data_IF_146844365043
#
_entry.id   IF_146844365043
#
_cell.length_a   1.000
_cell.length_b   1.000
_cell.length_c   1.000
_cell.angle_alpha   90.00
_cell.angle_beta   90.00
_cell.angle_gamma   90.00
#
_symmetry.space_group_name_H-M   'P 1'
#
loop_
_entity.id
_entity.type
_entity.pdbx_description
1 polymer ?
#
# COMPACT_ATOMS: atom_id res chain seq x y z
N UNK A 1 3.12 19.79 -24.56
CA UNK A 1 1.74 20.54 -24.52
C UNK A 1 0.21 20.20 -23.93
N UNK A 2 0.35 19.21 -23.65
CA UNK A 2 -0.61 18.57 -22.91
C UNK A 2 -0.56 18.46 -21.61
N UNK A 3 0.97 18.58 -20.81
CA UNK A 3 0.97 18.83 -19.54
C UNK A 3 0.86 20.02 -18.50
N UNK A 4 0.39 20.97 -19.38
CA UNK A 4 -0.24 22.46 -19.01
C UNK A 4 -1.13 22.78 -18.43
N UNK A 5 -2.71 21.67 -19.05
CA UNK A 5 -4.07 21.60 -18.11
C UNK A 5 -4.50 20.82 -17.29
N UNK A 6 -3.44 19.70 -17.00
CA UNK A 6 -3.82 19.36 -15.80
C UNK A 6 -3.34 20.22 -14.30
N UNK A 7 -2.27 20.64 -14.68
CA UNK A 7 -1.82 21.65 -13.92
C UNK A 7 -2.14 22.90 -13.66
N UNK A 8 -2.96 23.79 -14.34
CA UNK A 8 -3.83 24.67 -14.58
C UNK A 8 -4.87 24.16 -13.44
N UNK A 9 -5.42 22.93 -13.61
CA UNK A 9 -6.60 22.53 -12.52
C UNK A 9 -6.13 22.26 -10.73
N UNK A 10 -4.70 21.72 -11.14
CA UNK A 10 -4.12 21.65 -9.98
C UNK A 10 -4.13 23.22 -9.16
N UNK A 11 -3.46 23.95 -10.34
CA UNK A 11 -2.69 25.45 -9.77
C UNK A 11 -4.15 26.47 -9.13
N UNK A 12 -5.20 25.95 -9.86
CA UNK A 12 -6.28 26.67 -8.98
C UNK A 12 -7.21 25.73 -7.57
N UNK A 13 -6.55 24.41 -7.43
CA UNK A 13 -7.41 24.00 -5.97
C UNK A 13 -5.74 24.87 -4.83
N UNK A 14 -4.71 24.58 -5.38
CA UNK A 14 -3.42 25.23 -4.62
C UNK A 14 -4.00 26.46 -4.27
N UNK A 15 -4.00 27.89 -4.86
CA UNK A 15 -4.54 29.01 -5.16
C UNK A 15 -5.68 29.08 -3.77
N UNK A 16 -6.58 28.32 -3.64
CA UNK A 16 -7.77 27.84 -2.44
C UNK A 16 -7.59 27.63 -1.45
N UNK A 17 -6.35 26.44 -1.35
CA UNK A 17 -6.16 26.01 -0.31
C UNK A 17 -4.91 26.42 0.41
N UNK A 18 -3.98 27.44 -0.22
CA UNK A 18 -3.46 28.72 1.15
C UNK A 18 -3.49 29.10 1.64
N UNK A 19 -5.12 29.15 1.99
CA UNK A 19 -5.96 30.36 2.91
C UNK A 19 -5.77 29.17 4.09
N UNK A 20 -6.31 28.20 4.25
CA UNK A 20 -6.28 27.24 5.65
C UNK A 20 -5.28 27.17 6.35
N UNK A 21 -4.54 28.04 7.39
CA UNK A 21 -3.69 27.78 8.20
C UNK A 21 -3.60 26.57 9.02
N UNK A 22 -3.19 25.36 8.67
CA UNK A 22 -3.39 24.06 9.88
C UNK A 22 -3.36 23.88 11.05
N UNK A 23 -3.49 25.29 11.72
CA UNK A 23 -3.59 25.05 13.41
C UNK A 23 -4.44 25.00 13.93
N UNK A 24 -5.42 25.24 13.13
CA UNK A 24 -7.00 25.82 13.92
C UNK A 24 -8.45 24.98 12.84
N UNK A 25 -8.02 23.58 12.28
CA UNK A 25 -9.15 22.33 11.92
C UNK A 25 -9.81 21.40 13.33
N UNK A 26 -10.65 21.84 13.38
CA UNK A 26 -11.86 20.87 14.49
C UNK A 26 -11.99 19.43 13.71
N UNK A 27 -11.15 18.27 14.77
CA UNK A 27 -11.19 16.93 14.62
C UNK A 27 -12.61 16.22 14.80
N UNK A 28 -13.06 15.53 14.37
CA UNK A 28 -14.39 14.71 14.59
C UNK A 28 -13.86 13.17 14.89
N UNK A 29 -13.99 12.21 15.91
CA UNK A 29 -14.06 11.29 16.14
C UNK A 29 -14.88 10.42 15.52
N UNK A 30 -14.52 9.26 14.53
CA UNK A 30 -15.86 8.41 13.84
C UNK A 30 -14.80 7.01 14.06
N UNK A 31 -15.99 5.99 14.15
CA UNK A 31 -15.93 4.44 14.70
C UNK A 31 -15.55 3.89 13.38
N UNK A 32 -14.85 2.82 13.44
CA UNK A 32 -14.12 1.78 12.51
C UNK A 32 -15.46 1.65 11.29
N UNK A 33 -16.29 1.21 11.94
CA UNK A 33 -17.62 0.92 11.30
C UNK A 33 -17.80 2.18 10.52
N UNK A 34 -18.33 3.10 11.09
CA UNK A 34 -18.43 4.20 10.38
C UNK A 34 -17.89 4.92 9.40
N UNK A 35 -16.75 4.96 9.59
CA UNK A 35 -15.81 5.13 8.58
C UNK A 35 -15.85 3.84 7.47
N UNK A 36 -15.61 2.42 7.67
CA UNK A 36 -16.16 1.52 6.18
C UNK A 36 -17.08 1.43 5.76
N UNK A 37 -18.01 1.91 6.16
CA UNK A 37 -19.70 2.26 6.02
C UNK A 37 -19.48 3.45 4.84
N UNK A 38 -18.93 4.71 5.68
CA UNK A 38 -18.71 5.94 4.83
C UNK A 38 -17.64 5.35 3.39
N UNK A 39 -16.95 4.92 3.18
CA UNK A 39 -15.80 4.46 2.08
C UNK A 39 -16.51 3.85 1.36
N UNK A 40 -17.25 2.56 1.99
CA UNK A 40 -17.69 1.90 1.01
C UNK A 40 -19.27 2.20 0.41
N UNK A 41 -19.95 3.04 0.88
CA UNK A 41 -20.83 3.86 -0.11
C UNK A 41 -19.96 4.99 -0.99
N UNK A 42 -18.92 5.58 -0.96
CA UNK A 42 -18.34 6.21 -1.90
C UNK A 42 -17.95 5.18 -3.59
N UNK A 43 -17.08 3.87 -2.74
CA UNK A 43 -16.85 3.26 -3.60
C UNK A 43 -18.12 2.57 -4.89
N UNK A 44 -19.16 2.18 -3.96
CA UNK A 44 -20.27 2.23 -4.75
C UNK A 44 -20.78 3.10 -5.46
N UNK A 45 -21.32 4.24 -5.22
CA UNK A 45 -21.45 5.94 -5.97
C UNK A 45 -20.67 5.78 -6.91
N UNK A 46 -19.22 5.74 -6.16
CA UNK A 46 -18.24 5.40 -8.02
C UNK A 46 -17.97 4.60 -8.62
N UNK A 47 -18.95 3.85 -9.01
CA UNK A 47 -19.10 2.70 -10.13
C UNK A 47 -18.65 1.42 -9.19
N UNK A 48 -17.56 1.17 -8.37
CA UNK A 48 -17.49 -0.70 -8.42
C UNK A 48 -18.44 -1.34 -7.88
N UNK A 49 -18.28 -2.45 -8.11
CA UNK A 49 -19.39 -3.96 -7.49
C UNK A 49 -19.24 -3.33 -6.07
N UNK A 50 -20.49 -3.99 -5.31
CA UNK A 50 -20.31 -3.99 -4.06
C UNK A 50 -19.12 -5.24 -3.49
N UNK A 51 -18.79 -6.18 -4.13
CA UNK A 51 -17.57 -7.24 -3.52
C UNK A 51 -16.12 -5.84 -3.66
N UNK A 52 -15.58 -5.24 -4.06
CA UNK A 52 -14.68 -4.50 -4.43
C UNK A 52 -14.61 -3.20 -3.65
N UNK A 53 -16.24 -2.69 -2.96
CA UNK A 53 -16.84 -1.67 -2.93
C UNK A 53 -16.28 -2.19 -0.92
N UNK A 54 -16.68 -2.97 -0.63
CA UNK A 54 -16.53 -3.85 0.69
C UNK A 54 -15.00 -4.14 0.69
N UNK A 55 -14.32 -5.17 0.23
CA UNK A 55 -12.80 -5.18 0.54
C UNK A 55 -11.96 -3.71 0.33
N UNK A 56 -12.10 -2.68 -0.67
CA UNK A 56 -11.60 -1.55 -0.37
C UNK A 56 -11.35 -0.07 1.21
N UNK A 57 -13.00 -0.99 0.88
CA UNK A 57 -13.47 0.58 2.35
C UNK A 57 -12.67 -0.19 3.59
N UNK A 58 -12.84 -1.65 3.88
CA UNK A 58 -12.12 -2.26 5.23
C UNK A 58 -10.73 -1.94 5.01
N UNK A 59 -10.02 -1.71 3.81
CA UNK A 59 -8.94 -1.72 3.62
C UNK A 59 -8.17 0.04 3.46
N UNK A 60 -9.27 0.68 3.43
CA UNK A 60 -8.55 1.97 3.19
C UNK A 60 -9.01 2.60 4.92
N UNK A 61 -10.00 1.78 5.91
CA UNK A 61 -10.69 2.28 7.19
C UNK A 61 -9.42 1.72 7.69
N UNK A 62 -8.85 0.88 7.86
CA UNK A 62 -8.07 -0.25 9.11
C UNK A 62 -6.74 0.26 8.30
N UNK A 63 -6.40 0.88 7.32
CA UNK A 63 -5.03 1.84 7.28
C UNK A 63 -5.22 3.34 8.06
N UNK A 64 -6.49 3.81 7.91
CA UNK A 64 -6.89 5.20 8.74
C UNK A 64 -6.34 4.73 10.35
N UNK A 65 -7.51 3.75 10.74
CA UNK A 65 -7.34 3.53 12.04
C UNK A 65 -6.12 3.26 12.64
N UNK A 66 -5.06 2.88 11.50
CA UNK A 66 -3.82 2.23 12.19
C UNK A 66 -2.84 3.56 11.67
N UNK A 67 -3.26 4.66 12.17
CA UNK A 67 -2.23 5.72 11.57
C UNK A 67 -1.41 5.40 10.45
N UNK A 68 -1.59 4.60 9.17
CA UNK A 68 -1.13 4.73 8.07
C UNK A 68 -1.92 5.89 6.94
N UNK A 69 -1.24 7.06 7.70
CA UNK A 69 -1.83 8.13 6.77
C UNK A 69 -1.94 8.14 5.33
N UNK A 70 -0.90 8.14 4.74
CA UNK A 70 -0.37 7.94 3.14
C UNK A 70 -0.99 7.14 2.48
N UNK A 71 -1.95 5.73 3.24
CA UNK A 71 -2.66 4.76 2.46
C UNK A 71 -4.34 5.15 3.32
N UNK A 72 -4.23 5.65 4.24
CA UNK A 72 -5.48 5.89 4.36
C UNK A 72 -6.64 6.95 3.65
N UNK A 73 -7.34 7.65 4.50
CA UNK A 73 -8.35 8.55 3.51
C UNK A 73 -7.83 8.99 2.39
N UNK A 74 -6.13 9.58 2.78
CA UNK A 74 -5.61 10.42 1.76
C UNK A 74 -5.43 9.97 0.60
N UNK A 75 -5.75 8.82 0.10
CA UNK A 75 -6.09 8.13 -1.27
C UNK A 75 -7.46 7.75 -1.49
N UNK A 76 -8.40 8.55 -1.15
CA UNK A 76 -9.93 8.30 -1.75
C UNK A 76 -9.48 8.87 -3.01
N UNK A 77 -8.76 10.88 -2.69
CA UNK A 77 -9.45 11.26 -4.72
C UNK A 77 -8.37 10.52 -5.78
N UNK A 78 -7.47 9.67 -5.13
CA UNK A 78 -6.38 8.94 -6.34
C UNK A 78 -7.41 7.72 -6.77
N UNK A 79 -8.38 6.90 -6.01
CA UNK A 79 -9.04 5.94 -6.20
C UNK A 79 -9.96 6.20 -6.97
N UNK A 80 -10.49 7.64 -7.00
CA UNK A 80 -11.95 7.90 -7.71
C UNK A 80 -11.33 8.68 -9.02
N UNK A 81 -10.35 8.99 -8.91
CA UNK A 81 -10.00 10.10 -10.71
C UNK A 81 -9.74 8.91 -11.36
N UNK A 82 -9.05 7.47 -10.60
CA UNK A 82 -8.75 6.34 -11.30
C UNK A 82 -9.63 5.38 -11.84
N UNK A 83 -10.58 5.56 -10.96
CA UNK A 83 -11.98 4.79 -11.26
C UNK A 83 -13.05 5.84 -12.33
N UNK A 84 -12.64 7.23 -12.33
CA UNK A 84 -13.50 7.93 -13.19
C UNK A 84 -12.90 7.92 -14.84
N UNK A 85 -11.82 7.82 -14.62
CA UNK A 85 -10.56 7.86 -16.02
C UNK A 85 -10.56 6.90 -16.83
N UNK A 86 -11.52 5.70 -16.05
CA UNK A 86 -11.74 4.04 -16.41
C UNK A 86 -10.26 3.39 -17.10
N UNK A 87 -9.27 3.73 -15.91
CA UNK A 87 -7.98 3.28 -16.24
C UNK A 87 -7.88 2.14 -15.01
N UNK A 88 -8.56 1.90 -14.01
CA UNK A 88 -9.11 0.82 -13.22
C UNK A 88 -10.52 0.50 -13.61
N UNK A 89 -10.81 -0.97 -13.37
CA UNK A 89 -12.09 -1.86 -13.29
C UNK A 89 -12.41 -1.84 -11.98
N UNK A 90 -13.23 -1.13 -11.28
CA UNK A 90 -13.96 -1.19 -10.74
C UNK A 90 -15.02 -2.63 -10.31
N UNK A 91 -15.54 -2.58 -11.33
CA UNK A 91 -16.51 -4.27 -11.48
C UNK A 91 -15.36 -5.31 -12.03
N UNK A 92 -14.83 -5.42 -12.16
CA UNK A 92 -13.89 -7.01 -12.77
C UNK A 92 -13.76 -7.75 -11.76
N UNK A 93 -14.04 -8.98 -12.17
CA UNK A 93 -14.26 -10.13 -11.84
C UNK A 93 -12.54 -10.92 -11.33
N UNK A 94 -12.21 -11.30 -10.59
CA UNK A 94 -11.06 -12.05 -10.49
C UNK A 94 -11.17 -13.08 -11.19
N UNK A 95 -9.87 -13.95 -11.77
CA UNK A 95 -10.26 -15.33 -12.56
C UNK A 95 -9.35 -16.05 -11.55
N UNK A 96 -9.27 -17.12 -11.14
CA UNK A 96 -8.62 -17.72 -9.62
C UNK A 96 -8.07 -19.14 -10.51
N UNK A 97 -7.02 -19.32 -10.72
CA UNK A 97 -6.30 -20.57 -12.11
C UNK A 97 -5.41 -21.57 -10.62
N UNK A 98 -6.13 -22.54 -10.20
CA UNK A 98 -4.91 -23.33 -9.80
C UNK A 98 -4.34 -24.12 -10.88
N UNK A 99 -3.33 -23.68 -9.83
CA UNK A 99 -1.91 -23.94 -11.46
C UNK A 99 -1.33 -25.14 -10.78
N UNK A 100 -1.08 -25.29 -9.93
CA UNK A 100 -0.27 -26.78 -9.04
C UNK A 100 -0.58 -26.65 -7.75
N UNK A 101 -0.10 -27.90 -7.09
CA UNK A 101 -0.17 -28.07 -5.50
C UNK A 101 0.02 -27.24 -4.61
N UNK A 102 1.37 -26.26 -4.57
CA UNK A 102 1.59 -25.31 -4.29
C UNK A 102 1.41 -23.99 -4.59
N UNK A 103 0.68 -24.13 -5.52
CA UNK A 103 0.66 -22.45 -6.60
C UNK A 103 -0.58 -21.85 -7.17
N UNK A 104 -0.79 -20.79 -6.98
CA UNK A 104 -2.65 -20.58 -7.38
C UNK A 104 -1.96 -19.19 -8.42
N UNK A 105 -2.35 -19.02 -9.36
CA UNK A 105 -2.47 -17.39 -10.13
C UNK A 105 -3.60 -17.17 -10.22
N UNK A 106 -4.32 -15.71 -10.25
CA UNK A 106 -4.70 -14.84 -10.22
C UNK A 106 -4.98 -13.88 -11.35
N UNK A 107 -5.71 -13.57 -12.16
CA UNK A 107 -5.97 -12.62 -13.26
C UNK A 107 -6.91 -11.40 -12.61
N UNK A 108 -6.08 -9.92 -12.27
CA UNK A 108 -6.99 -9.23 -11.46
C UNK A 108 -8.42 -8.49 -12.49
N UNK A 109 -8.26 -8.50 -13.86
CA UNK A 109 -8.75 -8.52 -14.63
C UNK A 109 -8.66 -6.91 -15.16
N UNK A 110 -7.97 -6.08 -14.77
CA UNK A 110 -7.67 -4.63 -14.21
C UNK A 110 -8.37 -4.04 -13.78
N UNK A 111 -8.51 -4.75 -12.52
CA UNK A 111 -9.22 -4.37 -10.87
C UNK A 111 -8.30 -4.40 -10.35
N UNK A 112 -8.22 -4.33 -8.70
CA UNK A 112 -7.65 -3.75 -7.89
C UNK A 112 -7.03 -5.30 -7.22
N UNK A 113 -5.86 -5.35 -6.28
CA UNK A 113 -4.73 -6.23 -5.77
C UNK A 113 -5.75 -7.36 -5.09
N UNK A 114 -6.36 -6.27 -3.91
CA UNK A 114 -6.62 -7.22 -2.83
C UNK A 114 -8.48 -7.85 -3.14
N UNK A 115 -9.12 -7.35 -4.21
CA UNK A 115 -9.92 -8.17 -4.43
C UNK A 115 -9.91 -9.69 -4.62
N UNK A 116 -8.55 -9.50 -5.52
CA UNK A 116 -7.99 -10.55 -6.18
C UNK A 116 -7.47 -11.69 -5.18
N UNK A 117 -6.82 -10.81 -4.48
CA UNK A 117 -6.37 -11.74 -2.87
C UNK A 117 -7.78 -12.25 -2.95
N UNK A 118 -8.63 -11.44 -2.46
CA UNK A 118 -9.70 -11.91 -1.31
C UNK A 118 -10.34 -13.28 -2.29
N UNK A 119 -10.26 -13.28 -3.34
CA UNK A 119 -10.75 -14.64 -4.02
C UNK A 119 -10.21 -15.68 -3.87
N UNK A 120 -8.74 -15.50 -3.70
CA UNK A 120 -7.82 -16.89 -3.82
C UNK A 120 -7.73 -17.38 -1.93
N UNK A 121 -8.05 -15.89 -1.52
CA UNK A 121 -7.49 -16.38 -0.13
C UNK A 121 -7.71 -17.95 0.38
N UNK A 122 -9.02 -18.57 0.43
CA UNK A 122 -9.31 -20.02 0.75
C UNK A 122 -8.22 -20.85 0.42
N UNK A 123 -8.48 -21.06 -1.06
CA UNK A 123 -7.35 -21.70 -2.09
C UNK A 123 -5.89 -21.79 -1.10
N UNK A 124 -5.70 -20.16 -1.32
CA UNK A 124 -3.84 -20.51 -0.97
C UNK A 124 -3.49 -21.13 0.30
N UNK A 125 -5.17 -20.61 1.50
CA UNK A 125 -4.64 -21.25 3.02
C UNK A 125 -4.66 -22.71 2.88
N UNK A 126 -5.42 -23.23 2.29
CA UNK A 126 -5.62 -24.89 2.03
C UNK A 126 -4.28 -25.61 1.46
N UNK A 127 -3.78 -24.69 0.48
CA UNK A 127 -2.59 -25.47 -0.27
C UNK A 127 -1.26 -25.16 0.82
N UNK A 128 -1.33 -24.26 1.71
CA UNK A 128 -0.24 -23.47 2.56
C UNK A 128 -0.21 -24.52 3.36
N UNK A 129 -1.19 -25.32 4.41
CA UNK A 129 -1.52 -25.92 5.41
C UNK A 129 -1.30 -27.19 4.40
N UNK A 130 -1.46 -27.70 3.63
CA UNK A 130 -1.30 -28.68 2.58
C UNK A 130 -0.14 -29.08 2.72
N UNK A 131 0.44 -28.54 1.62
CA UNK A 131 2.03 -28.67 1.04
C UNK A 131 3.15 -28.00 2.71
N UNK A 132 3.11 -27.17 3.29
CA UNK A 132 3.50 -26.59 3.96
C UNK A 132 3.81 -25.21 3.65
N UNK A 133 3.66 -24.96 2.03
CA UNK A 133 4.03 -23.39 1.10
C UNK A 133 3.10 -23.20 0.27
N UNK A 134 2.73 -22.14 -0.10
CA UNK A 134 2.04 -21.73 -1.57
C UNK A 134 2.23 -20.81 -2.14
N UNK A 135 2.25 -20.41 -3.03
CA UNK A 135 2.55 -18.77 -3.71
C UNK A 135 1.57 -18.42 -4.44
N UNK A 136 0.61 -17.26 -4.21
CA UNK A 136 -0.30 -16.71 -5.01
C UNK A 136 0.29 -15.50 -5.41
N UNK A 137 0.79 -15.72 -7.33
CA UNK A 137 1.25 -14.78 -7.70
C UNK A 137 -0.20 -13.95 -8.73
N UNK A 138 -0.53 -12.82 -8.70
CA UNK A 138 -1.54 -11.92 -8.81
C UNK A 138 -1.00 -11.50 -10.39
N UNK A 139 -1.52 -10.94 -11.54
CA UNK A 139 -1.29 -10.29 -12.42
C UNK A 139 -2.56 -8.98 -12.53
N UNK A 140 -2.16 -8.33 -13.80
CA UNK A 140 -2.89 -7.44 -14.50
C UNK A 140 -3.45 -6.77 -12.94
N UNK A 141 -3.28 -5.96 -12.33
CA UNK A 141 -4.06 -5.66 -11.08
C UNK A 141 -3.64 -4.24 -10.31
N UNK A 142 -4.29 -3.40 -10.15
CA UNK A 142 -4.33 -2.03 -9.43
C UNK A 142 -3.85 -2.11 -7.75
N UNK A 143 -2.97 -1.92 -7.00
CA UNK A 143 -2.47 -1.78 -5.43
C UNK A 143 -2.02 -0.43 -5.43
N UNK A 144 -2.84 0.21 -4.53
CA UNK A 144 -2.69 1.71 -4.02
C UNK A 144 -2.81 1.61 -2.11
N UNK A 145 -2.65 0.67 -1.60
CA UNK A 145 -3.07 0.82 -0.37
C UNK A 145 -1.21 0.58 0.74
N UNK A 146 -0.88 0.48 1.39
CA UNK A 146 -0.27 0.09 2.48
C UNK A 146 -0.61 -1.89 2.12
N UNK A 147 0.70 -2.35 2.60
CA UNK A 147 1.01 -3.95 2.23
C UNK A 147 0.99 -4.38 3.54
N UNK A 148 0.57 -4.45 4.31
CA UNK A 148 0.51 -4.80 6.05
C UNK A 148 -0.79 -5.68 5.93
N UNK A 149 -2.01 -4.75 5.78
CA UNK A 149 -3.40 -5.57 5.58
C UNK A 149 -3.37 -6.68 4.78
N UNK A 150 -2.16 -6.87 3.72
CA UNK A 150 -2.60 -8.24 2.82
C UNK A 150 -1.67 -9.58 3.72
N UNK A 151 -0.86 -9.14 4.73
CA UNK A 151 0.14 -10.46 5.40
C UNK A 151 -0.45 -10.62 6.65
N UNK A 152 -0.91 -9.55 7.60
CA UNK A 152 -1.30 -9.74 8.57
C UNK A 152 -1.97 -11.19 9.03
N UNK A 153 -3.42 -10.78 8.07
CA UNK A 153 -4.38 -11.75 8.30
C UNK A 153 -4.07 -13.31 8.29
N UNK A 154 -2.98 -13.34 7.71
CA UNK A 154 -2.66 -14.67 7.46
C UNK A 154 -1.31 -15.31 8.80
N UNK A 155 -0.49 -14.30 9.41
CA UNK A 155 -0.21 -14.34 10.48
C UNK A 155 -1.24 -14.51 11.88
N UNK A 156 -2.28 -13.78 12.07
CA UNK A 156 -3.47 -14.16 12.89
C UNK A 156 -3.94 -15.17 12.46
N UNK A 157 -3.75 -16.34 12.00
CA UNK A 157 -3.97 -17.85 11.64
C UNK A 157 -2.46 -18.30 11.69
N UNK A 158 -1.63 -18.55 12.37
CA UNK A 158 -0.46 -19.20 12.75
C UNK A 158 0.43 -19.06 11.63
N UNK A 159 0.11 -18.67 10.15
CA UNK A 159 1.13 -18.92 9.07
C UNK A 159 2.07 -17.84 9.20
N UNK A 160 3.49 -17.77 8.51
CA UNK A 160 4.36 -17.15 7.74
C UNK A 160 3.52 -16.24 6.79
N UNK A 161 3.67 -14.89 6.35
CA UNK A 161 3.43 -14.67 4.78
C UNK A 161 4.82 -13.47 4.38
N UNK A 162 4.79 -13.49 2.87
CA UNK A 162 6.17 -12.45 2.78
C UNK A 162 5.22 -12.27 1.15
N UNK A 163 4.95 -10.58 1.15
CA UNK A 163 4.41 -10.17 0.02
C UNK A 163 5.26 -9.26 -0.95
N UNK A 164 5.53 -8.86 -2.04
CA UNK A 164 5.58 -8.25 -2.80
C UNK A 164 4.83 -6.97 -4.12
N UNK A 165 5.00 -6.25 -3.98
CA UNK A 165 4.41 -5.15 -4.75
C UNK A 165 5.41 -4.41 -5.84
N UNK A 166 4.71 -4.19 -7.32
CA UNK A 166 5.94 -3.54 -8.05
C UNK A 166 5.11 -2.38 -8.37
N UNK A 167 5.27 -0.62 -8.01
CA UNK A 167 4.65 0.25 -8.30
C UNK A 167 4.76 1.15 -9.75
N UNK A 168 4.96 2.50 -9.60
CA UNK A 168 5.32 3.22 -10.99
C UNK A 168 6.62 3.42 -10.58
N UNK A 169 6.76 3.59 -11.78
CA UNK A 169 8.28 4.39 -12.21
C UNK A 169 9.07 5.73 -11.63
N UNK A 170 9.37 5.80 -10.78
CA UNK A 170 9.91 6.57 -9.66
C UNK A 170 10.99 6.34 -8.90
N UNK A 171 12.14 5.48 -9.22
CA UNK A 171 13.05 5.09 -8.41
C UNK A 171 14.16 5.11 -9.21
N UNK A 172 15.52 5.98 -8.97
CA UNK A 172 17.13 5.45 -9.38
C UNK A 172 17.48 4.63 -8.93
N UNK A 173 17.64 3.25 -9.73
CA UNK A 173 18.48 2.20 -9.66
C UNK A 173 19.94 2.98 -8.68
N UNK A 174 20.91 1.83 -7.91
CA UNK A 174 22.24 2.38 -7.90
C UNK A 174 23.05 2.67 -8.35
N UNK A 175 23.53 3.53 -9.19
CA UNK A 175 24.77 3.47 -10.16
C UNK A 175 24.19 4.17 -11.38
N UNK A 176 22.52 4.33 -11.34
CA UNK A 176 22.06 4.85 -12.63
C UNK A 176 21.62 6.03 -12.45
N UNK A 177 21.41 6.88 -13.96
CA UNK A 177 20.77 8.46 -13.90
C UNK A 177 19.77 8.54 -14.27
N UNK A 178 18.46 7.68 -14.54
CA UNK A 178 17.66 7.88 -14.92
C UNK A 178 16.23 6.77 -14.08
N UNK A 179 15.15 7.29 -13.61
CA UNK A 179 14.35 6.37 -12.64
C UNK A 179 13.75 5.26 -13.25
N UNK A 180 14.16 4.07 -13.29
CA UNK A 180 13.03 2.91 -13.48
C UNK A 180 12.22 1.63 -12.56
N UNK A 181 12.87 1.64 -11.27
CA UNK A 181 11.80 1.15 -10.75
C UNK A 181 10.89 1.52 -10.06
N UNK A 182 9.75 1.19 -9.39
CA UNK A 182 9.05 1.81 -8.48
C UNK A 182 9.18 2.29 -7.20
N UNK A 183 9.01 2.41 -6.26
CA UNK A 183 8.81 2.34 -4.53
C UNK A 183 8.48 0.99 -4.18
N UNK A 184 7.97 0.08 -4.74
CA UNK A 184 8.40 -1.04 -4.56
C UNK A 184 8.58 -1.93 -3.41
N UNK A 185 7.38 -1.64 -2.40
CA UNK A 185 7.37 -2.50 -1.21
C UNK A 185 7.81 -3.97 -0.97
N UNK A 186 8.16 -4.26 0.07
CA UNK A 186 8.41 -5.89 0.74
C UNK A 186 7.18 -5.72 1.71
N UNK A 187 6.44 -6.80 2.15
CA UNK A 187 5.54 -6.54 3.49
C UNK A 187 6.23 -8.22 4.07
N UNK A 188 5.88 -8.52 5.10
CA UNK A 188 6.70 -9.69 5.75
C UNK A 188 5.46 -9.91 6.70
N UNK A 189 4.60 -10.62 7.33
CA UNK A 189 3.84 -11.12 8.72
C UNK A 189 4.36 -12.14 9.39
N UNK A 190 4.60 -13.15 10.25
CA UNK A 190 4.81 -13.68 11.80
C UNK A 190 3.74 -13.82 13.34
N UNK A 191 3.28 -15.08 13.20
CA UNK A 191 3.09 -15.35 14.53
C UNK A 191 3.60 -15.01 15.42
N UNK A 192 3.12 -14.97 16.67
CA UNK A 192 4.21 -15.00 17.98
C UNK A 192 3.14 -15.24 18.89
N UNK A 193 3.60 -16.42 20.21
CA UNK A 193 2.96 -16.25 21.06
C UNK A 193 2.87 -15.14 22.02
N UNK A 194 1.01 -15.22 22.62
CA UNK A 194 1.02 -14.08 23.49
C UNK A 194 0.78 -12.58 22.96
N UNK A 195 0.58 -12.34 21.60
CA UNK A 195 0.88 -11.30 21.45
C UNK A 195 0.04 -10.82 19.79
N UNK A 196 0.32 -9.45 19.38
CA UNK A 196 -0.39 -9.18 17.71
C UNK A 196 0.51 -9.60 16.87
N UNK A 197 0.62 -10.58 15.30
CA UNK A 197 1.56 -10.25 14.43
C UNK A 197 3.18 -9.74 14.85
N UNK A 198 4.24 -10.43 14.60
CA UNK A 198 5.40 -9.55 13.94
C UNK A 198 5.18 -9.30 12.66
N UNK A 199 4.97 -7.47 12.43
CA UNK A 199 4.60 -7.15 11.09
C UNK A 199 5.65 -6.06 10.49
N UNK A 200 6.25 -5.78 9.38
CA UNK A 200 6.89 -4.88 8.74
C UNK A 200 6.12 -5.03 7.33
N UNK A 201 6.51 -3.68 6.97
CA UNK A 201 5.80 -3.01 5.35
C UNK A 201 6.76 -1.91 5.53
N UNK A 202 7.29 -2.00 4.40
CA UNK A 202 8.79 -0.90 4.04
C UNK A 202 8.81 -0.68 2.57
N UNK A 203 8.60 0.66 1.64
CA UNK A 203 8.96 0.79 0.32
C UNK A 203 10.34 0.74 0.30
N UNK A 204 11.09 -0.25 -1.22
CA UNK A 204 12.28 -0.41 -0.88
C UNK A 204 13.62 1.19 -2.00
N UNK A 205 12.50 1.57 -1.82
CA UNK A 205 12.76 3.38 -1.72
C UNK A 205 12.69 4.29 -0.27
N UNK A 206 14.02 5.20 -0.48
CA UNK A 206 14.08 5.78 0.85
C UNK A 206 12.87 6.41 1.78
N UNK A 207 12.20 6.59 0.59
CA UNK A 207 10.73 7.58 1.51
C UNK A 207 9.64 7.28 0.61
N UNK A 208 8.46 6.47 0.95
CA UNK A 208 6.93 6.75 -0.11
C UNK A 208 6.73 7.58 -0.75
N UNK A 209 6.62 7.09 -1.85
CA UNK A 209 5.52 8.50 -3.15
C UNK A 209 4.54 9.78 -2.54
N UNK A 210 3.69 8.25 -1.33
CA UNK A 210 3.13 9.21 -0.80
C UNK A 210 3.34 10.31 0.19
N UNK A 211 4.32 9.96 0.93
CA UNK A 211 4.84 10.49 2.54
C UNK A 211 5.58 12.11 1.58
N UNK A 212 6.11 11.88 0.43
CA UNK A 212 6.47 12.78 -0.88
C UNK A 212 5.54 14.18 -0.87
N UNK A 213 3.99 13.75 -1.64
CA UNK A 213 3.14 14.20 -1.66
C UNK A 213 2.74 14.61 -0.21
N UNK A 214 2.54 14.14 0.42
CA UNK A 214 1.81 14.85 2.17
C UNK A 214 2.92 15.79 2.44
N UNK A 215 4.60 15.81 2.00
CA UNK A 215 5.25 16.80 2.60
C UNK A 215 5.49 17.90 1.59
N UNK A 216 5.22 17.93 0.65
CA UNK A 216 4.80 18.78 -0.65
C UNK A 216 3.66 19.77 -0.16
N UNK A 217 2.97 19.15 0.31
CA UNK A 217 1.05 19.97 0.60
C UNK A 217 1.05 20.77 1.94
N UNK A 218 2.48 19.83 2.91
CA UNK A 218 2.33 20.87 3.88
C UNK A 218 3.55 22.00 3.60
N UNK A 219 4.12 22.05 3.12
CA UNK A 219 5.13 22.97 2.81
C UNK A 219 6.85 22.14 3.51
N UNK A 220 6.96 20.94 3.90
CA UNK A 220 7.81 20.83 4.53
C UNK A 220 9.24 20.52 3.77
N UNK A 221 10.25 20.46 4.02
CA UNK A 221 11.34 19.63 3.29
C UNK A 221 11.64 18.23 3.69
N UNK A 222 11.96 17.28 3.08
CA UNK A 222 12.22 15.95 3.26
C UNK A 222 13.53 15.48 3.93
N UNK A 223 14.18 14.67 4.95
CA UNK A 223 15.51 14.10 5.11
C UNK A 223 16.24 14.21 3.68
N UNK A 224 17.53 14.66 3.87
CA UNK A 224 18.82 14.24 2.79
C UNK A 224 18.59 13.11 2.57
N UNK A 225 18.80 12.71 0.93
CA UNK A 225 19.23 11.43 0.54
C UNK A 225 18.18 10.73 0.05
N UNK A 226 16.60 11.32 -0.12
CA UNK A 226 15.79 10.50 -0.35
C UNK A 226 15.20 10.31 -1.64
N UNK A 227 16.12 11.63 -2.47
CA UNK A 227 15.56 11.81 -3.72
C UNK A 227 16.52 13.03 -4.51
N UNK A 228 16.21 13.22 -5.82
CA UNK A 228 16.73 14.05 -6.43
C UNK A 228 15.83 14.44 -7.24
N UNK A 229 16.50 15.89 -8.13
CA UNK A 229 15.93 17.25 -9.24
C UNK A 229 15.78 16.28 -10.20
N UNK A 230 15.32 17.16 -11.46
CA UNK A 230 15.03 16.50 -12.80
C UNK A 230 16.54 16.74 -13.41
N UNK A 231 17.75 16.74 -12.85
CA UNK A 231 19.13 17.24 -13.34
C UNK A 231 19.81 15.93 -12.66
N UNK A 232 19.14 15.21 -11.70
CA UNK A 232 20.13 14.17 -11.15
C UNK A 232 20.39 14.72 -10.10
N UNK A 233 20.25 16.03 -9.10
CA UNK A 233 21.01 16.42 -7.99
C UNK A 233 20.09 16.46 -6.81
N UNK A 234 21.11 16.01 -5.68
CA UNK A 234 20.30 15.55 -4.50
C UNK A 234 19.72 16.82 -3.92
N UNK A 235 18.10 16.74 -3.53
CA UNK A 235 17.42 17.70 -2.60
C UNK A 235 16.81 17.10 -2.04
N UNK A 236 16.16 17.79 -1.03
CA UNK A 236 15.48 17.92 0.09
C UNK A 236 14.01 17.78 -0.35
N UNK A 237 13.83 19.08 -1.27
CA UNK A 237 12.77 19.52 -1.51
C UNK A 237 11.84 18.71 -1.95
N UNK A 238 10.37 18.47 -1.89
CA UNK A 238 9.56 17.17 -2.11
C UNK A 238 8.90 17.41 -3.25
N UNK A 239 8.75 18.54 -3.95
CA UNK A 239 8.28 19.69 -5.38
C UNK A 239 9.27 19.44 -6.28
N UNK A 240 10.58 19.53 -6.31
CA UNK A 240 11.48 18.89 -6.80
C UNK A 240 11.71 17.64 -7.08
N UNK A 241 11.28 16.70 -6.60
CA UNK A 241 10.97 15.15 -6.50
C UNK A 241 10.18 14.82 -7.47
N UNK A 242 8.93 15.44 -7.52
CA UNK A 242 7.67 15.63 -7.93
C UNK A 242 7.94 16.08 -9.66
N UNK A 243 8.49 16.89 -9.40
CA UNK A 243 8.75 18.34 -10.74
C UNK A 243 9.38 17.29 -11.82
N UNK A 244 9.48 16.09 -12.45
CA UNK A 244 10.52 15.32 -12.93
C UNK A 244 11.56 15.10 -12.54
N UNK A 245 11.60 15.10 -10.88
CA UNK A 245 12.82 14.03 -10.46
C UNK A 245 12.59 12.59 -10.21
N UNK A 246 13.32 12.37 -8.91
CA UNK A 246 12.62 10.90 -8.65
C UNK A 246 13.45 10.43 -7.13
N UNK A 247 13.32 9.62 -6.72
CA UNK A 247 13.32 8.75 -5.45
C UNK A 247 14.54 8.43 -5.69
N UNK A 248 15.41 7.79 -4.18
CA UNK A 248 16.69 6.93 -4.02
C UNK A 248 15.94 5.98 -3.46
N UNK A 249 16.75 4.54 -3.94
CA UNK A 249 16.79 3.34 -2.91
C UNK A 249 17.62 3.58 -1.44
N UNK A 250 16.85 2.86 -0.48
CA UNK A 250 17.39 2.94 0.83
C UNK A 250 18.68 2.13 0.85
N UNK A 251 19.11 2.72 1.83
CA UNK A 251 20.82 1.60 2.07
C UNK A 251 21.53 1.47 0.64
N UNK A 252 21.55 2.07 -0.27
CA UNK A 252 22.28 2.47 -1.66
C UNK A 252 22.06 1.16 -2.32
N UNK A 253 22.80 0.29 -2.75
CA UNK A 253 22.96 -0.62 -3.91
C UNK A 253 22.38 -1.78 -3.20
N UNK A 254 22.04 -1.97 -1.83
CA UNK A 254 21.37 -3.32 -1.01
C UNK A 254 19.65 -2.54 -1.50
N UNK A 255 19.39 -1.33 -0.95
CA UNK A 255 17.72 -1.32 -1.84
C UNK A 255 17.72 -1.41 -3.28
N UNK A 256 18.40 -1.04 -3.94
CA UNK A 256 18.47 -1.36 -5.48
C UNK A 256 18.10 -2.77 -5.50
N UNK A 257 18.81 -3.26 -5.38
CA UNK A 257 18.88 -5.11 -5.18
C UNK A 257 17.59 -5.57 -4.61
N UNK A 258 16.70 -5.24 -3.66
CA UNK A 258 15.72 -5.77 -3.57
C UNK A 258 14.46 -5.31 -4.66
N UNK A 259 15.13 -3.85 -4.63
CA UNK A 259 13.38 -3.11 -5.72
C UNK A 259 14.11 -4.00 -7.17
N UNK A 260 14.88 -4.05 -7.49
CA UNK A 260 15.26 -5.20 -8.39
C UNK A 260 14.54 -6.48 -8.47
N UNK A 261 14.65 -7.30 -7.36
CA UNK A 261 13.99 -8.36 -6.95
C UNK A 261 12.18 -8.16 -6.97
N UNK A 262 11.95 -7.12 -6.45
CA UNK A 262 10.70 -7.05 -6.11
C UNK A 262 9.36 -7.23 -7.77
N UNK A 263 10.43 -6.28 -9.07
CA UNK A 263 10.47 -6.13 -9.74
C UNK A 263 10.07 -7.08 -10.65
N UNK A 264 11.06 -8.63 -10.63
CA UNK A 264 10.72 -9.54 -10.87
C UNK A 264 10.47 -10.69 -10.54
N UNK A 265 9.55 -10.50 -8.91
CA UNK A 265 9.12 -11.25 -8.73
C UNK A 265 7.38 -11.23 -8.89
N UNK A 266 7.45 -9.35 -8.58
CA UNK A 266 5.81 -9.06 -8.26
C UNK A 266 5.50 -9.04 -9.79
N UNK A 267 6.21 -8.64 -10.73
CA UNK A 267 5.78 -8.40 -12.22
C UNK A 267 6.01 -9.48 -13.09
N UNK A 268 8.03 -9.59 -13.38
CA UNK A 268 7.84 -10.85 -13.94
C UNK A 268 7.38 -12.26 -14.03
N UNK A 269 7.58 -12.61 -12.59
CA UNK A 269 6.40 -13.83 -12.04
C UNK A 269 5.47 -13.99 -12.59
N UNK A 270 4.71 -12.96 -12.04
CA UNK A 270 3.38 -12.37 -12.00
C UNK A 270 2.51 -13.20 -13.22
N UNK A 271 3.26 -12.18 -14.33
CA UNK A 271 2.89 -11.90 -15.60
C UNK A 271 2.31 -10.67 -15.64
N UNK A 272 2.73 -9.86 -14.87
CA UNK A 272 1.95 -8.30 -14.65
C UNK A 272 3.55 -7.38 -15.44
N UNK A 273 2.70 -5.96 -15.35
CA UNK A 273 3.91 -5.02 -16.29
C UNK A 273 4.81 -4.46 -14.98
N UNK A 274 5.72 -4.52 -15.47
CA UNK A 274 7.31 -3.98 -14.74
C UNK A 274 6.86 -2.55 -14.34
N UNK A 275 7.44 -1.85 -13.52
CA UNK A 275 6.85 -0.43 -13.04
C UNK A 275 7.05 0.55 -14.33
N UNK A 276 7.80 0.28 -15.39
CA UNK A 276 7.80 1.14 -16.52
C UNK A 276 7.19 0.72 -18.05
N UNK A 277 6.20 -0.22 -17.62
CA UNK A 277 5.53 -1.11 -18.92
C UNK A 277 4.00 -0.19 -19.20
N UNK A 278 3.93 0.24 -18.10
CA UNK A 278 1.86 0.90 -18.70
C UNK A 278 2.50 3.20 -18.93
N UNK A 279 1.33 3.16 -19.07
CA UNK A 279 1.26 4.43 -19.44
C UNK A 279 0.23 4.82 -19.26
N UNK A 280 -0.54 5.82 -18.41
CA UNK A 280 -1.80 6.11 -18.38
C UNK A 280 -1.49 7.92 -19.46
N UNK A 281 -1.13 8.09 -19.70
CA UNK A 281 -0.98 9.41 -20.54
C UNK A 281 -2.45 9.91 -21.26
N UNK A 282 -2.92 8.86 -21.64
CA UNK A 282 -4.60 8.58 -22.15
C UNK A 282 -5.77 8.77 -21.13
N UNK A 283 -5.32 8.45 -19.73
CA UNK A 283 -6.24 8.32 -18.54
C UNK A 283 -6.42 9.30 -17.78
N UNK A 284 -6.82 11.07 -18.37
CA UNK A 284 -6.18 12.33 -17.30
C UNK A 284 -7.01 11.79 -16.27
N UNK A 285 -6.20 11.96 -14.50
CA UNK A 285 -6.68 11.40 -13.47
C UNK A 285 -6.36 9.93 -12.69
N UNK A 286 -5.73 9.17 -13.40
CA UNK A 286 -5.36 8.14 -13.15
C UNK A 286 -3.75 7.66 -11.85
N UNK A 287 -3.72 7.25 -11.19
CA UNK A 287 -3.09 7.41 -10.25
C UNK A 287 -2.18 6.39 -9.51
N UNK A 288 -3.31 4.69 -10.27
CA UNK A 288 -3.02 3.30 -9.48
C UNK A 288 -1.71 2.74 -10.54
N UNK A 289 -0.76 2.96 -9.99
CA UNK A 289 0.20 1.38 -10.85
C UNK A 289 -0.93 0.24 -11.30
N UNK A 290 -0.32 0.03 -12.45
CA UNK A 290 -1.38 -1.35 -13.01
C UNK A 290 0.14 -2.78 -13.72
N UNK A 291 -0.04 -3.18 -12.20
CA UNK A 291 1.42 -4.13 -12.28
C UNK A 291 0.70 -5.42 -11.70
N UNK A 292 1.18 -6.16 -11.01
CA UNK A 292 1.20 -7.27 -9.71
C UNK A 292 1.82 -7.26 -8.76
N UNK A 293 1.25 -8.71 -8.18
CA UNK A 293 1.72 -8.94 -6.68
C UNK A 293 1.64 -10.37 -6.40
N UNK A 294 3.03 -10.81 -5.52
CA UNK A 294 3.33 -11.62 -4.97
C UNK A 294 3.27 -12.14 -3.86
N UNK A 295 2.76 -13.36 -3.10
CA UNK A 295 2.59 -13.46 -2.02
C UNK A 295 3.21 -14.76 -1.89
N UNK A 296 3.70 -15.04 -0.76
CA UNK A 296 4.20 -16.38 -0.33
C UNK A 296 3.83 -16.66 1.01
N UNK A 297 2.89 -17.68 1.53
CA UNK A 297 2.24 -18.27 2.57
C UNK A 297 2.89 -19.45 3.04
N UNK A 298 3.32 -19.62 4.44
CA UNK A 298 4.34 -21.02 4.93
C UNK A 298 3.25 -21.17 6.16
N UNK A 299 3.33 -22.40 6.26
CA UNK A 299 3.13 -22.82 7.64
C UNK A 299 4.01 -23.71 8.26
N UNK A 300 4.50 -22.67 9.46
CA UNK A 300 6.01 -22.85 9.97
C UNK A 300 5.99 -23.85 10.49
N UNK A 301 5.08 -24.40 11.15
CA UNK A 301 5.42 -25.84 11.77
C UNK A 301 4.96 -27.07 10.99
N UNK A 302 5.22 -26.94 9.78
CA UNK A 302 5.03 -28.20 8.94
C UNK A 302 6.07 -29.07 8.61
N UNK A 303 6.13 -30.52 9.34
CA UNK A 303 6.91 -31.19 9.72
C UNK A 303 7.81 -30.90 10.93
N UNK A 304 7.23 -29.68 11.64
CA UNK A 304 8.43 -29.36 12.69
C UNK A 304 7.89 -30.25 14.08
N UNK A 305 9.48 -30.35 15.04
CA UNK A 305 8.60 -30.78 16.53
C UNK A 305 8.89 -29.93 17.09
N UNK A 306 8.93 -28.21 16.99
CA UNK A 306 8.87 -27.01 17.89
C UNK A 306 8.03 -26.53 17.29
N UNK A 307 7.55 -25.03 18.23
CA UNK A 307 6.47 -24.10 17.80
C UNK A 307 7.13 -22.81 17.48
N UNK A 308 6.81 -22.59 15.91
CA UNK A 308 7.10 -21.58 14.80
C UNK A 308 7.12 -19.56 16.37
N UNK A 309 5.92 -19.76 16.66
CA UNK A 309 5.41 -18.69 17.76
C UNK A 309 5.81 -18.93 18.63
N UNK A 310 6.17 -19.65 19.74
CA UNK A 310 7.30 -19.73 20.68
C UNK A 310 8.52 -18.94 20.26
N UNK A 311 9.22 -19.62 18.97
CA UNK A 311 10.68 -19.05 18.89
C UNK A 311 10.65 -17.77 18.51
N UNK A 312 9.10 -16.96 17.87
CA UNK A 312 9.32 -15.55 17.57
C UNK A 312 8.94 -14.90 18.92
N UNK A 313 8.07 -15.50 19.96
CA UNK A 313 8.15 -14.98 21.03
C UNK A 313 9.24 -14.57 21.77
N UNK A 314 10.32 -15.59 22.13
CA UNK A 314 11.50 -15.50 22.30
C UNK A 314 12.64 -14.71 21.57
N UNK A 315 12.42 -14.58 20.47
CA UNK A 315 13.07 -13.11 19.95
C UNK A 315 12.35 -12.11 20.15
N UNK A 316 11.51 -11.82 20.12
CA UNK A 316 10.77 -10.53 20.96
C UNK A 316 11.28 -10.23 22.17
N UNK A 317 11.03 -11.19 23.21
CA UNK A 317 11.72 -10.88 24.48
C UNK A 317 13.43 -10.56 24.15
N UNK A 318 14.19 -11.19 23.49
CA UNK A 318 15.66 -10.84 23.48
C UNK A 318 15.86 -9.43 22.96
N UNK A 319 14.79 -9.01 21.92
CA UNK A 319 14.89 -7.95 21.46
C UNK A 319 14.66 -6.82 22.63
N UNK A 320 13.91 -6.94 23.06
CA UNK A 320 13.27 -5.96 23.92
C UNK A 320 14.65 -5.97 25.55
N UNK A 321 15.04 -7.14 25.42
CA UNK A 321 16.34 -6.96 25.80
C UNK A 321 17.77 -6.43 26.20
N UNK A 322 17.78 -6.13 24.58
CA UNK A 322 18.33 -5.49 24.17
C UNK A 322 18.19 -3.86 24.16
N UNK A 323 16.95 -3.60 24.57
CA UNK A 323 16.91 -1.82 23.96
C UNK A 323 15.95 -1.98 23.17
N UNK A 324 15.46 -2.86 22.36
CA UNK A 324 14.30 -2.12 21.36
C UNK A 324 13.09 -2.34 22.43
N UNK A 325 13.00 -0.79 22.25
CA UNK A 325 11.69 -0.61 22.97
C UNK A 325 10.26 -0.93 21.98
N UNK A 326 10.88 -0.66 20.97
CA UNK A 326 9.52 -0.74 19.54
C UNK A 326 9.93 -1.94 18.60
N UNK A 327 9.44 -2.27 18.34
CA UNK A 327 9.04 -3.57 17.34
C UNK A 327 8.10 -3.37 15.78
N UNK A 328 8.53 -3.54 14.79
CA UNK A 328 7.75 -3.22 13.80
C UNK A 328 6.26 -4.00 13.70
N UNK A 329 5.31 -2.97 13.85
CA UNK A 329 4.10 -3.46 13.93
C UNK A 329 3.52 -2.31 15.40
N UNK A 330 4.06 -2.69 16.30
CA UNK A 330 3.71 -1.85 17.23
C UNK A 330 2.85 0.20 17.48
N UNK A 331 3.63 0.73 16.78
CA UNK A 331 3.07 2.01 16.13
C UNK A 331 1.61 1.59 16.03
N UNK A 332 1.33 0.77 15.03
CA UNK A 332 -0.46 0.42 14.21
C UNK A 332 -0.44 -0.14 15.21
N UNK A 333 -0.39 -1.14 16.26
CA UNK A 333 -1.02 -1.82 16.99
C UNK A 333 -1.67 -0.42 18.32
N UNK A 334 -0.74 0.60 18.30
CA UNK A 334 -0.77 1.36 19.91
C UNK A 334 -1.97 2.42 19.55
N UNK A 335 -1.93 2.68 17.64
CA UNK A 335 -2.80 3.53 16.64
C UNK A 335 -4.11 2.97 17.02
N UNK A 336 -4.11 1.52 16.60
CA UNK A 336 -5.21 0.66 16.62
C UNK A 336 -5.96 0.84 18.08
N UNK A 337 -5.18 0.66 18.61
CA UNK A 337 -6.28 0.42 20.34
C UNK A 337 -6.53 1.81 20.73
N UNK A 338 -6.31 2.65 20.28
CA UNK A 338 -6.42 4.12 20.45
C UNK A 338 -7.83 4.62 19.32
N UNK A 339 -7.54 3.83 18.21
CA UNK A 339 -8.69 4.47 17.67
C UNK A 339 -9.75 3.40 18.15
N UNK A 340 -9.26 2.47 18.46
CA UNK A 340 -10.85 1.78 18.74
C UNK A 340 -11.15 2.14 20.03
N UNK A 341 -10.76 2.68 21.30
CA UNK A 341 -10.90 3.05 22.02
C UNK A 341 -11.52 4.16 22.57
N UNK A 342 -11.32 5.26 21.23
CA UNK A 342 -11.40 6.65 20.59
C UNK A 342 -12.22 7.23 19.89
N UNK A 343 -12.32 6.32 18.64
CA UNK A 343 -12.68 6.80 17.23
C UNK A 343 -11.49 7.02 17.07
N UNK A 344 -11.75 7.28 15.19
CA UNK A 344 -10.93 7.46 14.35
C UNK A 344 -10.94 9.06 14.07
N UNK A 345 -9.34 9.59 14.63
CA UNK A 345 -9.45 11.15 14.56
C UNK A 345 -9.60 11.67 13.29
N UNK A 346 -10.43 12.16 12.64
CA UNK A 346 -10.41 12.98 11.40
C UNK A 346 -11.06 14.33 11.00
N UNK A 347 -9.90 15.25 10.21
CA UNK A 347 -10.24 16.78 10.27
C UNK A 347 -12.12 16.65 9.84
N UNK A 348 -12.38 17.82 10.24
CA UNK A 348 -13.93 18.10 9.86
C UNK A 348 -13.90 18.47 8.21
N UNK A 349 -13.22 18.93 7.88
CA UNK A 349 -13.13 19.20 6.21
C UNK A 349 -12.83 18.12 5.39
N UNK A 350 -12.31 17.17 5.95
CA UNK A 350 -12.08 15.67 5.00
C UNK A 350 -13.31 15.23 5.79
N UNK A 351 -13.93 14.92 6.70
CA UNK A 351 -14.91 14.06 6.43
C UNK A 351 -16.33 14.84 6.24
N UNK A 352 -16.10 16.36 6.34
CA UNK A 352 -17.11 16.72 5.08
C UNK A 352 -17.41 16.53 3.54
N UNK A 353 -15.93 16.47 3.18
CA UNK A 353 -15.94 16.21 2.26
C UNK A 353 -15.88 14.68 1.81
N UNK A 354 -15.91 13.21 2.30
CA UNK A 354 -16.03 12.22 2.41
C UNK A 354 -17.44 11.61 1.97
N UNK A 355 -17.97 12.80 3.17
CA UNK A 355 -19.29 12.87 3.45
C UNK A 355 -20.47 13.30 1.97
N UNK A 356 -19.79 14.36 1.07
CA UNK A 356 -20.11 14.88 -0.19
C UNK A 356 -19.79 14.05 -1.29
N UNK A 357 -19.11 13.33 -1.08
CA UNK A 357 -18.52 11.93 -1.87
C UNK A 357 -19.20 10.75 -1.59
N UNK A 358 -20.45 10.56 -0.83
CA UNK A 358 -21.03 9.24 -0.44
C UNK A 358 -22.58 9.44 -1.66
N UNK A 359 -23.02 10.79 -1.28
CA UNK A 359 -23.94 11.30 -1.57
C UNK A 359 -24.86 11.10 -0.56
N UNK A 360 -25.93 12.32 -0.71
CA UNK A 360 -26.93 11.99 0.32
C UNK A 360 -27.87 10.64 0.48
#
# INVERSE_FOLDING_TARGET
>A
MSFSLAFSIYRHEQEFQMRANPADQSTRAVSLEQLTDLLRRIFLAHGTRAEVAEVLAENCASAQRDGSHSHGIFRIPGYLSSLASGWVDGKAVPVVEDVGAAFVRVDAGGGFAQPALAAARALLIDKARSAGIAVLAIRNSHHFAALWPDVEPFAEQGLVALSMVNSMTCVVPHGARQPLFGTNPIAFAAPRAGGEPVVFDLATSAVAHGDVQIAAREGRLLPAGMGVDRDGQPTEEPCAILEGGALLPFGGHKGSALSMMVELLAAGLTGGNFSFEFDWSKHPGAQTPWTGQLLIVIDPDKGSGQSFAQRSEELVRQLHGAGQERLPGDRRYSERARSMAHGISIAQTDLERLQALAGH
#
